data_IF_505070142559
#
_entry.id   IF_505070142559
#
_cell.length_a   1.000
_cell.length_b   1.000
_cell.length_c   1.000
_cell.angle_alpha   90.00
_cell.angle_beta   90.00
_cell.angle_gamma   90.00
#
_symmetry.space_group_name_H-M   'P 1'
#
loop_
_entity.id
_entity.type
_entity.pdbx_description
1 polymer ?
#
# COMPACT_ATOMS: atom_id res chain seq x y z
N UNK A 1 10.53 -18.25 2.95
CA UNK A 1 10.05 -17.15 2.31
C UNK A 1 9.85 -15.87 2.98
N UNK A 2 10.98 -15.09 2.34
CA UNK A 2 11.31 -13.80 3.40
C UNK A 2 10.17 -12.90 4.12
N UNK A 3 9.90 -13.13 5.67
CA UNK A 3 9.40 -12.83 6.40
C UNK A 3 9.15 -11.52 6.34
N UNK A 4 7.20 -11.19 6.83
CA UNK A 4 7.05 -9.48 6.55
C UNK A 4 7.38 -9.38 8.05
N UNK A 5 8.53 -8.32 7.54
CA UNK A 5 9.80 -7.59 9.04
C UNK A 5 8.73 -6.73 9.49
N UNK A 6 7.95 -6.05 8.31
CA UNK A 6 7.44 -4.51 8.67
C UNK A 6 6.06 -4.70 9.33
N UNK A 7 5.91 -4.65 10.10
CA UNK A 7 4.77 -4.77 10.40
C UNK A 7 3.41 -3.36 9.70
N UNK A 8 3.90 -2.05 9.77
CA UNK A 8 3.43 -1.16 8.90
C UNK A 8 3.46 -1.13 7.60
N UNK A 9 3.85 -2.07 7.02
CA UNK A 9 3.23 -2.77 5.72
C UNK A 9 2.48 -3.52 5.59
N UNK A 10 1.93 -4.27 6.66
CA UNK A 10 0.96 -5.13 6.53
C UNK A 10 -0.08 -4.63 6.06
N UNK A 11 -0.75 -6.14 4.62
CA UNK A 11 -2.01 -5.31 3.62
C UNK A 11 -3.23 -6.14 4.44
N UNK A 12 -3.85 -4.86 4.74
CA UNK A 12 -5.45 -4.84 5.61
C UNK A 12 -6.44 -5.74 4.61
N UNK A 13 -7.16 -6.51 5.12
CA UNK A 13 -8.00 -7.05 4.37
C UNK A 13 -9.42 -6.03 4.50
N UNK A 14 -9.64 -5.37 5.36
CA UNK A 14 -10.81 -4.66 4.96
C UNK A 14 -10.23 -3.16 4.85
N UNK A 15 -10.81 -2.30 4.23
CA UNK A 15 -10.52 -0.93 4.32
C UNK A 15 -11.62 0.30 4.31
N UNK A 16 -11.13 1.32 4.70
CA UNK A 16 -12.44 2.19 4.58
C UNK A 16 -12.43 3.08 3.49
N UNK A 17 -13.45 2.70 2.79
CA UNK A 17 -14.14 3.02 1.15
C UNK A 17 -14.14 4.33 0.98
N UNK A 18 -14.73 5.04 2.33
CA UNK A 18 -15.31 6.50 2.12
C UNK A 18 -13.92 7.38 2.24
N UNK A 19 -12.94 7.04 3.26
CA UNK A 19 -11.61 7.85 3.28
C UNK A 19 -11.18 7.51 1.88
N UNK A 20 -10.82 6.38 1.49
CA UNK A 20 -10.39 6.21 -0.12
C UNK A 20 -10.99 7.05 -1.00
N UNK A 21 -12.20 7.41 -0.86
CA UNK A 21 -12.97 7.97 -1.61
C UNK A 21 -13.14 9.52 -1.42
N UNK A 22 -12.79 10.17 -0.47
CA UNK A 22 -12.64 11.73 0.11
C UNK A 22 -11.19 11.65 -0.22
N UNK A 23 -10.21 10.63 -0.18
CA UNK A 23 -9.17 11.58 -1.01
C UNK A 23 -8.96 11.19 -2.06
N UNK A 24 -9.55 10.95 -3.11
CA UNK A 24 -9.80 10.68 -4.42
C UNK A 24 -8.37 9.98 -5.07
N UNK A 25 -8.12 8.82 -4.12
CA UNK A 25 -7.70 7.61 -4.89
C UNK A 25 -8.31 6.96 -6.53
N UNK A 26 -7.44 6.71 -7.03
CA UNK A 26 -8.69 6.07 -8.20
C UNK A 26 -8.70 4.83 -8.20
N UNK A 27 -9.51 4.05 -9.03
CA UNK A 27 -10.05 2.47 -8.44
C UNK A 27 -9.13 1.82 -8.44
N UNK A 28 -8.06 1.32 -9.18
CA UNK A 28 -7.07 1.03 -9.73
C UNK A 28 -5.87 0.54 -8.50
N UNK A 29 -5.91 2.03 -7.35
CA UNK A 29 -5.12 1.88 -6.00
C UNK A 29 -5.78 1.82 -5.01
N UNK A 30 -7.21 1.03 -5.15
CA UNK A 30 -7.81 1.03 -4.32
C UNK A 30 -8.32 -0.73 -3.60
N UNK A 31 -6.47 -1.37 -3.47
CA UNK A 31 -6.14 -2.35 -2.98
C UNK A 31 -6.32 -2.48 -1.87
N UNK A 32 -5.61 -3.46 -1.41
CA UNK A 32 -5.81 -3.60 0.46
C UNK A 32 -4.24 -2.93 0.85
N UNK A 33 -3.53 -2.28 -0.08
CA UNK A 33 -2.71 -1.47 0.46
C UNK A 33 -3.07 0.15 -0.31
N UNK A 34 -4.48 0.37 -0.38
CA UNK A 34 -4.55 2.15 -0.19
C UNK A 34 -4.68 2.89 0.97
N UNK A 35 -4.80 2.50 1.88
CA UNK A 35 -4.61 3.26 3.03
C UNK A 35 -3.23 3.81 3.43
N UNK A 36 -2.08 2.91 3.15
CA UNK A 36 -0.95 3.42 3.20
C UNK A 36 -0.69 4.67 1.72
N UNK A 37 -1.49 4.69 0.96
CA UNK A 37 -1.33 5.54 -0.35
C UNK A 37 -1.91 6.88 0.35
N UNK A 38 -2.94 7.00 1.05
CA UNK A 38 -3.43 7.99 1.80
C UNK A 38 -2.50 8.82 2.51
N UNK A 39 -1.58 8.39 3.14
CA UNK A 39 -0.36 9.01 4.42
C UNK A 39 0.65 9.62 2.53
N UNK A 40 1.22 8.65 1.78
CA UNK A 40 2.02 8.86 1.48
C UNK A 40 1.77 9.97 0.22
N UNK A 41 0.24 10.43 -0.18
CA UNK A 41 0.04 11.29 -0.67
C UNK A 41 0.06 12.51 -0.28
N UNK A 42 -0.38 12.23 1.32
CA UNK A 42 -0.04 13.77 2.38
C UNK A 42 1.28 14.37 2.14
N UNK A 43 2.11 13.14 2.44
CA UNK A 43 3.63 13.64 2.71
C UNK A 43 4.04 14.60 0.71
N UNK A 44 3.42 13.79 0.20
CA UNK A 44 3.66 13.95 -0.87
C UNK A 44 3.18 15.72 -1.63
N UNK A 45 2.07 15.71 -1.02
CA UNK A 45 1.67 16.71 -1.23
C UNK A 45 2.17 18.28 -0.71
N UNK A 46 2.39 17.87 0.51
CA UNK A 46 3.02 18.94 1.40
C UNK A 46 4.76 19.47 1.74
N UNK A 47 5.58 17.91 0.95
CA UNK A 47 6.78 18.46 0.24
C UNK A 47 6.74 18.77 -1.39
N UNK A 48 6.05 19.07 -1.72
CA UNK A 48 5.75 19.14 -3.35
C UNK A 48 6.49 18.44 -4.42
N UNK A 49 6.11 16.94 -3.73
CA UNK A 49 6.56 16.42 -4.39
C UNK A 49 8.12 15.62 -4.85
N UNK A 50 8.96 16.02 -3.87
CA UNK A 50 9.82 16.28 -4.20
C UNK A 50 10.53 14.70 -3.97
N UNK A 51 11.53 14.54 -4.50
CA UNK A 51 11.93 13.06 -4.95
C UNK A 51 12.50 12.74 -3.71
N UNK A 52 13.46 13.01 -2.78
CA UNK A 52 14.00 13.11 -1.54
C UNK A 52 13.37 12.53 -0.22
N UNK A 53 12.50 13.26 -0.02
CA UNK A 53 11.33 13.50 0.86
C UNK A 53 10.19 12.37 0.64
N UNK A 54 9.67 11.87 1.79
CA UNK A 54 8.13 10.58 1.66
C UNK A 54 9.25 9.32 1.25
N UNK A 55 10.62 8.91 1.53
CA UNK A 55 11.06 7.67 1.36
C UNK A 55 10.08 6.32 2.23
N UNK A 56 10.27 6.78 3.21
CA UNK A 56 9.62 5.69 4.04
C UNK A 56 8.56 5.24 4.23
N UNK A 57 7.57 5.93 3.90
CA UNK A 57 6.10 6.12 3.17
C UNK A 57 6.06 5.69 1.98
N UNK A 58 6.72 5.98 1.16
CA UNK A 58 6.80 4.89 -0.22
C UNK A 58 6.86 3.53 0.10
N UNK A 59 8.42 3.34 0.72
CA UNK A 59 8.89 2.03 1.17
C UNK A 59 7.81 1.00 1.49
N UNK A 60 7.15 1.80 2.97
CA UNK A 60 6.03 0.92 3.04
C UNK A 60 4.61 0.53 2.28
N UNK A 61 4.82 1.70 1.83
CA UNK A 61 3.44 1.44 0.88
C UNK A 61 4.23 -0.35 -0.55
N UNK A 62 5.12 0.32 -0.96
CA UNK A 62 6.33 -0.82 -2.38
C UNK A 62 5.98 -2.56 -1.34
N UNK A 63 6.63 -2.20 0.07
CA UNK A 63 6.41 -3.45 0.68
C UNK A 63 5.17 -4.00 0.80
N UNK A 64 3.92 -3.09 1.37
CA UNK A 64 2.58 -4.29 1.51
C UNK A 64 2.30 -4.63 0.05
N UNK A 65 2.56 -3.47 -1.17
CA UNK A 65 1.97 -4.41 -2.75
C UNK A 65 2.99 -5.35 -2.60
N UNK A 66 3.93 -5.84 -2.09
CA UNK A 66 4.76 -6.69 -2.59
C UNK A 66 4.11 -8.46 -1.90
N UNK A 67 3.95 -7.94 -0.44
CA UNK A 67 3.24 -8.67 0.25
C UNK A 67 2.00 -8.99 -0.12
N UNK A 68 1.13 -8.33 -0.57
CA UNK A 68 -0.38 -8.89 -1.33
C UNK A 68 -0.34 -9.33 -2.74
N UNK A 69 0.86 -9.14 -3.74
CA UNK A 69 1.21 -9.71 -4.30
C UNK A 69 1.49 -11.40 -4.26
N UNK A 70 2.63 -11.54 -3.25
CA UNK A 70 3.00 -12.94 -2.74
C UNK A 70 1.67 -13.81 -2.42
N UNK A 71 1.13 -13.22 -1.51
CA UNK A 71 -0.29 -14.08 -1.20
C UNK A 71 -1.20 -13.93 -2.49
N UNK A 72 -1.37 -13.17 -3.76
CA UNK A 72 -1.83 -13.46 -4.76
C UNK A 72 -0.98 -15.00 -5.18
N UNK A 73 0.63 -14.95 -5.30
CA UNK A 73 1.09 -16.09 -5.83
C UNK A 73 0.93 -17.23 -5.17
N UNK A 74 0.88 -17.12 -4.02
CA UNK A 74 0.36 -18.53 -3.12
C UNK A 74 -0.58 -19.37 -3.08
N UNK A 75 -2.01 -18.34 -3.46
CA UNK A 75 -3.41 -18.38 -4.02
C UNK A 75 -3.02 -19.43 -5.40
N UNK A 76 -2.19 -18.91 -6.52
CA UNK A 76 -2.19 -19.26 -7.80
C UNK A 76 -1.96 -20.49 -7.58
N UNK A 77 -0.62 -20.61 -6.70
CA UNK A 77 -0.14 -21.85 -6.63
C UNK A 77 -0.52 -23.29 -5.94
N UNK A 78 -1.57 -22.89 -5.14
CA UNK A 78 -2.78 -23.61 -4.22
C UNK A 78 -3.45 -23.96 -4.92
N UNK A 79 -3.91 -23.42 -6.08
CA UNK A 79 -5.15 -23.70 -6.90
C UNK A 79 -4.81 -24.62 -8.56
N UNK A 80 -3.65 -24.94 -8.38
CA UNK A 80 -2.71 -25.81 -9.59
C UNK A 80 -2.14 -26.84 -8.72
#
# INVERSE_FOLDING_TARGET
MGGRNNPEAEPKSKQDLAAMESAKIPLAYRDKCGHLLIDLNKCRRSNFYNPHYCGHERHTYEECEYYAWMDRCAKKKAQA
#
